data_IF_002971289818
#
_entry.id   IF_002971289818
#
_cell.length_a   1.000
_cell.length_b   1.000
_cell.length_c   1.000
_cell.angle_alpha   90.00
_cell.angle_beta   90.00
_cell.angle_gamma   90.00
#
_symmetry.space_group_name_H-M   'P 1'
#
loop_
_entity.id
_entity.type
_entity.pdbx_description
1 polymer ?
#
# COMPACT_ATOMS: atom_id res chain seq x y z
N UNK A 1 8.83 -1.74 8.60
CA UNK A 1 9.52 -0.57 8.02
C UNK A 1 9.35 0.82 8.80
N UNK A 2 9.88 0.74 9.35
CA UNK A 2 9.41 2.27 10.36
C UNK A 2 9.63 3.35 9.29
N UNK A 3 10.60 3.76 8.22
CA UNK A 3 11.04 4.71 7.75
C UNK A 3 9.59 5.13 6.98
N UNK A 4 8.72 4.79 6.63
CA UNK A 4 7.50 5.22 6.07
C UNK A 4 6.73 5.90 6.82
N UNK A 5 6.93 5.71 8.58
CA UNK A 5 5.84 6.07 9.21
C UNK A 5 6.77 7.10 10.03
N UNK A 6 8.17 7.40 10.03
CA UNK A 6 8.42 8.55 10.21
C UNK A 6 8.63 9.77 8.89
N UNK A 7 8.18 9.58 8.08
CA UNK A 7 8.40 10.68 7.14
C UNK A 7 6.81 11.69 7.14
N UNK A 8 7.09 12.91 6.39
CA UNK A 8 5.92 13.52 7.14
C UNK A 8 4.96 13.50 5.67
N UNK A 9 3.60 13.84 5.78
CA UNK A 9 2.56 13.23 4.78
C UNK A 9 3.26 14.15 3.90
N UNK A 10 3.99 15.33 3.76
CA UNK A 10 4.28 15.91 2.66
C UNK A 10 5.43 15.13 1.60
N UNK A 11 6.19 14.39 2.53
CA UNK A 11 7.38 13.95 1.88
C UNK A 11 6.78 12.66 1.44
N UNK A 12 6.13 11.93 2.06
CA UNK A 12 5.32 10.42 1.43
C UNK A 12 4.36 11.31 0.31
N UNK A 13 3.50 12.30 -0.03
CA UNK A 13 3.03 12.66 -0.83
C UNK A 13 3.96 12.84 -2.11
N UNK A 14 5.17 13.29 -1.94
CA UNK A 14 5.92 13.86 -2.90
C UNK A 14 7.00 12.82 -3.63
N UNK A 15 7.30 11.48 -2.79
CA UNK A 15 8.07 10.45 -3.04
C UNK A 15 6.75 9.50 -3.92
N UNK A 16 5.47 9.65 -3.64
CA UNK A 16 4.54 8.74 -4.11
C UNK A 16 4.40 9.50 -5.70
N UNK A 17 4.00 10.80 -5.93
CA UNK A 17 3.79 11.99 -7.16
C UNK A 17 5.27 11.36 -7.94
N UNK A 18 6.54 11.38 -7.17
CA UNK A 18 7.69 11.48 -7.94
C UNK A 18 7.33 9.64 -8.42
N UNK A 19 7.60 9.11 -8.19
CA UNK A 19 7.30 7.22 -8.04
C UNK A 19 6.38 7.47 -9.75
N UNK A 20 5.07 7.85 -9.23
CA UNK A 20 4.43 8.09 -10.52
C UNK A 20 4.57 8.36 -11.83
N UNK A 21 5.51 10.01 -11.64
CA UNK A 21 6.03 10.71 -12.95
C UNK A 21 7.33 9.84 -13.58
N UNK A 22 8.41 9.16 -12.61
CA UNK A 22 8.78 8.28 -13.11
C UNK A 22 8.65 7.22 -13.68
N UNK A 23 7.40 6.34 -13.29
CA UNK A 23 7.18 5.18 -13.86
C UNK A 23 6.19 5.58 -15.15
N UNK A 24 5.77 6.38 -15.46
CA UNK A 24 4.93 7.26 -16.30
C UNK A 24 6.20 7.32 -17.76
N UNK A 25 7.12 8.13 -17.14
CA UNK A 25 8.07 8.68 -17.83
C UNK A 25 9.21 8.09 -18.44
N UNK A 26 9.38 6.44 -17.53
CA UNK A 26 10.46 5.66 -17.93
C UNK A 26 9.75 4.30 -18.62
N UNK A 27 8.46 4.21 -18.74
CA UNK A 27 7.85 2.95 -18.95
C UNK A 27 7.87 1.91 -20.39
N UNK A 28 8.40 3.35 -21.26
CA UNK A 28 9.32 2.35 -22.65
C UNK A 28 10.21 2.02 -22.59
N UNK A 29 10.95 2.47 -21.78
CA UNK A 29 12.79 2.75 -21.34
C UNK A 29 13.29 1.09 -20.83
N UNK A 30 14.34 0.42 -21.02
CA UNK A 30 14.89 -0.51 -20.32
C UNK A 30 14.89 -0.93 -18.79
N UNK A 31 14.82 0.58 -18.20
CA UNK A 31 14.91 0.51 -16.40
C UNK A 31 13.19 0.65 -15.75
N UNK A 32 12.06 0.27 -17.45
CA UNK A 32 10.99 0.17 -16.49
C UNK A 32 10.13 -0.76 -15.46
N UNK A 33 10.66 -1.81 -15.29
CA UNK A 33 10.26 -2.59 -14.28
C UNK A 33 11.11 -2.42 -13.04
N UNK A 34 11.89 -1.33 -12.62
CA UNK A 34 12.57 -0.88 -11.65
C UNK A 34 11.60 -0.03 -11.06
N UNK A 35 11.20 1.01 -11.95
CA UNK A 35 10.37 2.05 -11.92
C UNK A 35 8.78 1.64 -11.69
N UNK A 36 8.42 0.87 -12.26
CA UNK A 36 7.09 -0.33 -11.95
C UNK A 36 7.45 -0.61 -10.50
N UNK A 37 8.32 -1.17 -10.29
CA UNK A 37 8.23 -1.75 -8.60
C UNK A 37 8.52 -0.65 -7.71
N UNK A 38 9.37 0.21 -8.10
CA UNK A 38 8.97 1.32 -7.38
C UNK A 38 7.72 1.83 -7.57
N UNK A 39 6.90 2.18 -8.42
CA UNK A 39 5.71 2.56 -8.28
C UNK A 39 4.61 1.74 -7.17
N UNK A 40 4.74 0.46 -7.39
CA UNK A 40 3.91 -0.43 -6.51
C UNK A 40 4.28 -0.33 -4.99
N UNK A 41 5.48 -0.19 -4.84
CA UNK A 41 6.46 -0.07 -3.64
C UNK A 41 5.85 0.96 -2.75
N UNK A 42 5.83 2.21 -3.19
CA UNK A 42 5.49 3.12 -2.35
C UNK A 42 3.91 3.28 -1.70
N UNK A 43 3.30 3.05 -2.24
CA UNK A 43 1.62 2.54 -2.09
C UNK A 43 1.67 1.87 -0.98
N UNK A 44 2.15 0.49 -1.65
CA UNK A 44 1.84 -0.55 -0.93
C UNK A 44 2.95 -0.98 0.69
N UNK A 45 4.09 -0.10 0.44
CA UNK A 45 5.17 -0.55 1.24
C UNK A 45 4.69 1.05 2.66
N UNK A 46 3.80 1.79 2.48
CA UNK A 46 3.08 2.62 3.73
C UNK A 46 2.02 1.87 4.05
N UNK A 47 0.99 1.41 3.46
CA UNK A 47 0.21 0.94 3.69
C UNK A 47 0.49 -0.49 4.89
N UNK A 48 1.38 -1.45 4.28
CA UNK A 48 1.98 -2.16 4.95
C UNK A 48 2.62 -2.23 6.18
N UNK A 49 3.25 -0.69 6.29
CA UNK A 49 4.01 -0.24 7.54
C UNK A 49 3.39 0.51 8.44
N UNK A 50 2.02 0.86 7.73
CA UNK A 50 0.91 1.23 9.26
C UNK A 50 0.49 -0.30 9.89
N UNK A 51 -0.06 -1.07 9.33
CA UNK A 51 -0.50 -2.64 9.41
C UNK A 51 0.32 -3.10 10.48
N UNK A 52 1.73 -3.35 9.70
CA UNK A 52 2.92 -4.24 10.54
C UNK A 52 3.01 -3.59 11.72
N UNK A 53 3.68 -2.19 11.51
CA UNK A 53 4.47 -1.37 12.55
C UNK A 53 3.67 -1.23 13.53
N UNK A 54 2.10 -0.95 13.62
CA UNK A 54 0.82 -0.13 14.47
C UNK A 54 0.76 -1.51 15.47
N UNK A 55 0.43 -3.03 14.71
CA UNK A 55 0.09 -4.69 14.92
C UNK A 55 1.14 -4.82 16.17
N UNK A 56 2.19 -4.28 15.71
CA UNK A 56 3.21 -4.63 16.79
C UNK A 56 3.50 -3.57 18.06
N UNK A 57 2.62 -2.43 18.17
CA UNK A 57 2.15 -1.53 19.05
C UNK A 57 1.25 -1.76 19.63
N UNK A 58 -0.14 -2.86 19.37
CA UNK A 58 -0.76 -3.47 20.08
C UNK A 58 -0.31 -4.30 21.06
N UNK A 59 0.57 -4.71 21.07
CA UNK A 59 1.29 -5.80 22.38
C UNK A 59 0.78 -7.00 22.42
N UNK A 60 -0.61 -7.20 23.43
CA UNK A 60 -1.43 -8.21 23.79
C UNK A 60 -2.90 -8.26 22.49
N UNK A 61 -2.66 -6.98 22.33
CA UNK A 61 -4.27 -6.61 20.98
C UNK A 61 -3.60 -6.77 19.66
N UNK A 62 -2.50 -7.70 19.77
CA UNK A 62 -1.78 -7.70 18.75
C UNK A 62 -2.75 -9.30 17.43
N UNK A 63 -3.17 -8.49 16.59
CA UNK A 63 -3.69 -9.70 15.53
C UNK A 63 -2.33 -10.72 14.79
N UNK A 64 -2.98 -11.73 15.82
CA UNK A 64 -2.06 -13.03 15.61
C UNK A 64 -2.02 -13.99 14.24
N UNK A 65 -1.29 -14.35 13.71
CA UNK A 65 -1.80 -15.67 12.16
C UNK A 65 -2.07 -14.47 10.81
N UNK A 66 -2.30 -13.34 10.84
CA UNK A 66 -2.62 -12.17 9.70
C UNK A 66 -1.22 -12.52 9.09
N UNK A 67 -1.68 -12.95 7.94
CA UNK A 67 -1.03 -13.08 6.47
C UNK A 67 0.06 -11.88 5.55
N UNK A 68 -0.02 -11.16 6.56
CA UNK A 68 0.27 -9.15 5.56
C UNK A 68 1.41 -9.81 5.11
N UNK A 69 2.64 -10.67 5.15
CA UNK A 69 3.88 -10.53 4.91
C UNK A 69 3.38 -11.16 3.03
N UNK A 70 2.36 -12.42 2.90
CA UNK A 70 1.97 -12.82 1.95
C UNK A 70 1.27 -11.94 0.99
N UNK A 71 0.00 -11.22 1.61
CA UNK A 71 -0.21 -9.79 0.52
C UNK A 71 0.35 -9.36 -0.05
N UNK A 72 1.59 -8.45 0.93
CA UNK A 72 1.96 -7.52 0.49
C UNK A 72 3.17 -8.01 -0.67
N UNK A 73 3.69 -9.40 -0.87
CA UNK A 73 4.27 -10.09 -1.91
C UNK A 73 3.60 -10.24 -2.51
N UNK A 74 2.62 -10.75 -2.46
CA UNK A 74 1.54 -10.78 -4.26
C UNK A 74 1.07 -9.48 -4.52
N UNK A 75 0.91 -8.74 -3.84
CA UNK A 75 1.11 -7.35 -4.79
C UNK A 75 1.92 -6.67 -5.16
N UNK A 76 3.07 -7.18 -4.84
CA UNK A 76 4.37 -6.64 -5.60
C UNK A 76 4.61 -7.25 -6.60
N UNK A 77 3.90 -8.60 -6.33
CA UNK A 77 4.31 -9.59 -7.80
C UNK A 77 3.35 -9.12 -8.93
N UNK A 78 2.02 -8.67 -8.27
CA UNK A 78 0.80 -8.61 -9.40
C UNK A 78 1.35 -7.59 -10.02
N UNK A 79 2.01 -6.62 -9.84
CA UNK A 79 2.13 -5.17 -10.48
C UNK A 79 2.91 -5.32 -11.66
N UNK A 80 3.89 -6.39 -11.78
CA UNK A 80 4.96 -6.95 -13.11
C UNK A 80 4.02 -6.51 -13.82
N UNK A 81 3.22 -7.84 -14.64
CA UNK A 81 1.83 -7.71 -15.52
C UNK A 81 1.19 -6.47 -16.16
N UNK A 82 1.12 -5.69 -14.94
CA UNK A 82 0.49 -4.05 -14.98
C UNK A 82 1.75 -3.08 -15.65
N UNK A 83 2.66 -3.41 -14.99
CA UNK A 83 4.10 -2.67 -16.18
C UNK A 83 4.24 -2.96 -17.49
N UNK A 84 4.29 -4.37 -17.56
CA UNK A 84 3.93 -4.83 -19.04
C UNK A 84 2.60 -4.11 -19.81
N UNK A 85 1.96 -4.02 -19.14
CA UNK A 85 0.79 -3.62 -20.02
C UNK A 85 0.78 -2.36 -20.08
N UNK A 86 1.15 -1.39 -19.26
CA UNK A 86 1.65 -0.03 -19.66
C UNK A 86 2.46 0.07 -20.66
N UNK A 87 4.41 -1.06 -20.56
CA UNK A 87 4.91 -0.75 -21.89
C UNK A 87 4.55 -1.19 -23.28
N UNK A 88 3.70 -2.40 -22.99
CA UNK A 88 2.91 -2.73 -24.40
C UNK A 88 1.86 -1.78 -24.71
N UNK A 89 1.52 -0.61 -24.42
CA UNK A 89 0.41 -0.44 -24.52
C UNK A 89 0.24 0.10 -26.37
N UNK A 90 0.92 0.80 -26.87
CA UNK A 90 1.14 1.16 -27.75
C UNK A 90 1.99 -0.10 -29.14
N UNK A 91 1.90 -0.94 -28.51
CA UNK A 91 2.35 -2.10 -28.98
C UNK A 91 1.27 -2.61 -30.21
N UNK A 92 1.41 -3.39 -31.46
CA UNK A 92 0.61 -4.04 -32.26
C UNK A 92 0.15 -5.37 -31.72
N UNK A 93 0.85 -6.13 -31.24
CA UNK A 93 0.77 -7.41 -30.45
C UNK A 93 -0.11 -7.42 -29.15
N UNK A 94 -1.71 -7.86 -28.97
CA UNK A 94 -2.53 -7.64 -27.87
C UNK A 94 -1.75 -8.73 -26.95
N UNK A 95 -1.43 -7.87 -25.91
CA UNK A 95 -0.65 -8.80 -24.26
C UNK A 95 -1.84 -9.78 -24.23
N UNK A 96 -1.95 -11.16 -23.30
CA UNK A 96 -2.68 -12.02 -23.24
C UNK A 96 -3.40 -11.61 -21.72
N UNK A 97 -4.82 -10.75 -22.37
CA UNK A 97 -5.68 -10.11 -21.35
C UNK A 97 -6.38 -10.70 -20.09
N UNK A 98 -6.09 -12.31 -19.84
CA UNK A 98 -6.55 -13.29 -19.37
C UNK A 98 -5.12 -13.10 -18.55
N UNK A 99 -3.93 -13.25 -18.59
CA UNK A 99 -3.08 -13.37 -17.52
C UNK A 99 -3.16 -12.06 -16.85
N UNK A 100 -3.25 -10.59 -17.51
CA UNK A 100 -3.16 -9.45 -17.10
C UNK A 100 -4.60 -8.93 -15.97
N UNK A 101 -5.65 -9.53 -16.27
CA UNK A 101 -7.05 -9.57 -15.52
C UNK A 101 -6.45 -10.35 -14.26
N UNK A 102 -6.07 -11.38 -14.62
CA UNK A 102 -5.65 -12.51 -13.26
C UNK A 102 -4.88 -11.82 -12.29
N UNK A 103 -3.62 -11.18 -13.19
CA UNK A 103 -2.64 -10.60 -11.68
C UNK A 103 -3.43 -9.15 -11.45
N UNK A 104 -4.41 -8.21 -12.19
CA UNK A 104 -4.94 -7.18 -11.39
C UNK A 104 -5.84 -7.84 -10.23
N UNK A 105 -6.75 -8.49 -10.34
CA UNK A 105 -7.75 -9.39 -9.44
C UNK A 105 -6.89 -9.55 -8.43
N UNK A 106 -5.47 -10.29 -8.50
CA UNK A 106 -4.48 -10.69 -7.59
C UNK A 106 -4.15 -9.34 -6.12
N UNK A 107 -3.69 -8.28 -7.15
CA UNK A 107 -2.81 -7.21 -6.92
C UNK A 107 -4.26 -6.59 -6.22
N UNK A 108 -5.75 -5.99 -6.40
CA UNK A 108 -6.76 -5.63 -5.80
C UNK A 108 -7.09 -6.68 -4.76
N UNK A 109 -7.06 -7.66 -4.88
CA UNK A 109 -7.66 -8.41 -3.44
C UNK A 109 -6.51 -8.25 -2.19
N UNK A 110 -4.85 -8.62 -2.88
CA UNK A 110 -4.08 -8.40 -1.86
C UNK A 110 -3.93 -6.52 -1.17
N UNK A 111 -4.21 -5.66 -2.05
CA UNK A 111 -4.45 -4.42 -1.63
C UNK A 111 -5.49 -4.36 -0.57
N UNK A 112 -6.94 -4.74 -1.02
CA UNK A 112 -8.07 -4.58 -0.30
C UNK A 112 -7.41 -5.47 1.29
N UNK A 113 -7.18 -6.60 1.30
CA UNK A 113 -6.59 -7.43 2.30
C UNK A 113 -5.04 -6.06 3.42
N UNK A 114 -5.03 -5.39 3.08
CA UNK A 114 -3.35 -5.12 3.38
C UNK A 114 -4.26 -3.73 4.13
N UNK A 115 -5.20 -3.21 3.18
CA UNK A 115 -5.85 -2.04 3.65
C UNK A 115 -6.76 -2.24 4.80
N UNK A 116 -7.86 -3.20 4.67
CA UNK A 116 -8.78 -3.90 5.66
C UNK A 116 -7.89 -3.95 7.16
N UNK A 117 -6.92 -4.76 7.00
CA UNK A 117 -5.70 -5.62 8.22
C UNK A 117 -4.89 -4.00 8.81
N UNK A 118 -5.03 -2.74 7.25
CA UNK A 118 -3.84 -1.58 8.28
C UNK A 118 -5.02 -0.92 9.02
N UNK A 119 -5.95 -1.07 8.60
CA UNK A 119 -7.06 0.26 9.27
C UNK A 119 -7.40 -0.37 10.37
N UNK A 120 -7.87 -1.86 10.34
CA UNK A 120 -8.39 -2.68 11.34
C UNK A 120 -7.66 -2.34 12.87
N UNK A 121 -5.97 -2.72 12.67
CA UNK A 121 -5.20 -2.83 13.11
C UNK A 121 -5.23 -0.93 13.91
N UNK A 122 -4.99 -0.07 13.17
CA UNK A 122 -4.96 1.62 13.56
C UNK A 122 -6.55 1.53 14.61
N UNK A 123 -7.33 0.88 14.46
CA UNK A 123 -8.00 2.08 15.01
C UNK A 123 -8.26 0.58 16.35
N UNK A 124 -7.66 -0.24 16.42
CA UNK A 124 -7.67 -1.25 17.51
C UNK A 124 -6.40 -0.47 18.55
N UNK A 125 -5.49 0.37 17.83
CA UNK A 125 -4.21 0.69 18.77
C UNK A 125 -4.70 1.79 19.60
N UNK A 126 -5.85 2.86 18.96
CA UNK A 126 -6.65 3.83 19.48
C UNK A 126 -7.63 3.17 20.39
N UNK A 127 -8.75 2.03 20.22
CA UNK A 127 -9.77 2.14 20.91
C UNK A 127 -9.44 0.82 22.39
N UNK A 128 -8.37 -0.09 22.24
CA UNK A 128 -7.86 -1.12 22.49
C UNK A 128 -9.03 -2.21 23.03
N UNK A 129 -9.66 -1.93 22.12
CA UNK A 129 -11.19 -2.84 21.99
C UNK A 129 -11.18 -3.95 20.70
N UNK A 130 -11.70 -5.05 20.66
CA UNK A 130 -12.06 -5.70 19.92
C UNK A 130 -13.18 -5.00 18.52
N UNK A 131 -12.90 -4.94 17.15
CA UNK A 131 -13.65 -3.80 16.33
C UNK A 131 -14.43 -4.56 15.06
N UNK A 132 -15.31 -4.31 14.79
CA UNK A 132 -16.05 -4.74 13.55
C UNK A 132 -15.67 -3.94 12.41
N UNK A 133 -16.37 -4.10 11.18
CA UNK A 133 -15.65 -3.10 9.99
C UNK A 133 -16.50 -1.31 10.20
N UNK A 134 -17.47 -1.95 10.75
CA UNK A 134 -18.14 -0.62 10.88
C UNK A 134 -17.40 0.40 11.86
N UNK A 135 -16.69 -0.05 13.15
CA UNK A 135 -15.63 0.87 13.73
C UNK A 135 -14.38 1.35 13.15
N UNK A 136 -13.76 0.74 11.98
CA UNK A 136 -12.56 1.23 11.27
C UNK A 136 -13.12 1.53 10.03
N UNK A 137 -13.78 1.74 9.72
CA UNK A 137 -14.66 1.88 8.21
C UNK A 137 -14.05 3.13 7.90
N UNK A 138 -13.72 4.16 8.35
CA UNK A 138 -13.38 5.48 8.29
C UNK A 138 -12.13 5.70 7.68
N UNK A 139 -11.15 4.87 8.44
CA UNK A 139 -9.93 4.51 8.34
C UNK A 139 -9.55 3.81 7.10
N UNK A 140 -10.44 2.76 6.74
CA UNK A 140 -10.53 1.91 5.25
C UNK A 140 -10.75 2.83 4.33
N UNK A 141 -11.28 4.09 3.94
CA UNK A 141 -11.74 4.82 2.82
C UNK A 141 -10.72 5.74 2.86
N UNK A 142 -10.03 6.38 4.32
CA UNK A 142 -8.86 7.24 4.06
C UNK A 142 -7.89 6.48 3.57
N UNK A 143 -7.34 5.06 3.98
CA UNK A 143 -6.22 4.47 3.67
C UNK A 143 -6.31 4.40 1.90
N UNK A 144 -7.84 3.66 1.14
CA UNK A 144 -8.26 3.78 -0.30
C UNK A 144 -8.12 5.10 -0.98
N UNK A 145 -8.64 6.29 -0.16
CA UNK A 145 -8.30 7.41 -0.70
C UNK A 145 -6.99 8.12 -0.60
N UNK A 146 -6.29 7.81 -0.88
CA UNK A 146 -4.56 7.53 -0.67
C UNK A 146 -4.42 9.25 -0.30
N UNK A 147 -4.93 9.93 -1.49
CA UNK A 147 -4.53 11.72 -1.25
C UNK A 147 -5.31 11.80 -0.15
N UNK A 148 -5.94 11.94 0.24
CA UNK A 148 -6.55 12.25 1.28
C UNK A 148 -6.23 11.72 2.92
N UNK A 149 -5.74 10.40 2.23
CA UNK A 149 -5.44 9.37 3.37
C UNK A 149 -4.16 9.76 4.47
N UNK A 150 -3.27 9.92 3.83
CA UNK A 150 -2.25 10.96 3.69
C UNK A 150 -2.12 12.07 4.53
N UNK A 151 -2.45 13.01 4.33
CA UNK A 151 -2.73 13.86 4.66
C UNK A 151 -3.50 14.29 6.49
N UNK A 152 -4.28 13.07 6.62
CA UNK A 152 -5.32 12.66 7.62
C UNK A 152 -4.29 11.47 8.61
N UNK A 153 -3.73 10.47 7.95
CA UNK A 153 -3.38 9.61 8.59
C UNK A 153 -1.78 9.85 9.17
N UNK A 154 -0.96 10.12 8.17
CA UNK A 154 0.58 10.06 8.42
C UNK A 154 0.83 11.29 9.80
N UNK A 155 0.26 12.12 9.53
CA UNK A 155 0.35 13.32 11.14
C UNK A 155 -0.02 12.20 12.29
N UNK A 156 -0.80 11.68 12.34
CA UNK A 156 -1.35 10.64 13.47
C UNK A 156 -0.01 9.43 13.60
N UNK A 157 0.46 9.09 12.31
CA UNK A 157 1.39 7.93 12.49
C UNK A 157 2.81 8.98 12.87
N UNK A 158 2.84 9.56 12.85
CA UNK A 158 4.46 10.28 13.63
C UNK A 158 4.04 10.22 15.08
N UNK A 159 2.90 10.76 14.99
CA UNK A 159 2.50 11.28 16.86
C UNK A 159 2.65 10.14 17.50
N UNK A 160 2.58 8.78 17.21
CA UNK A 160 2.14 7.52 17.87
C UNK A 160 3.69 6.99 17.86
N UNK A 161 4.93 7.28 16.53
CA UNK A 161 5.98 6.65 16.38
C UNK A 161 6.35 7.68 17.19
N UNK A 162 6.55 9.17 17.43
CA UNK A 162 7.63 10.01 18.13
C UNK A 162 7.12 9.74 19.90
N UNK A 163 6.03 9.53 19.91
CA UNK A 163 5.42 8.94 21.81
C UNK A 163 6.47 7.34 22.17
N UNK A 164 7.36 6.35 21.33
CA UNK A 164 7.82 5.67 21.32
C UNK A 164 9.35 5.45 21.26
#
# INVERSE_FOLDING_TARGET
MKIFLKLKHWQLFLIWIFAEIIFIATSSTPIWILTTGLFGFTIIGWIYSIGKVINNLNGKNRIENYKEDLWFILYLISVIPFGFFFRNMHSPEPMNGFLSFSAGLVGFISMIKLVNFSAKVLNQYESKRDLKFADYSNEFFLIVFMIIGIWIIQPKMNKIIDKK
#
